data_IF_056455309452
#
_entry.id   IF_056455309452
#
_cell.length_a   1.000
_cell.length_b   1.000
_cell.length_c   1.000
_cell.angle_alpha   90.00
_cell.angle_beta   90.00
_cell.angle_gamma   90.00
#
_symmetry.space_group_name_H-M   'P 1'
#
loop_
_entity.id
_entity.type
_entity.pdbx_description
1 polymer ?
#
# COMPACT_ATOMS: atom_id res chain seq x y z
N UNK A 1 10.20 22.34 -0.33
CA UNK A 1 10.62 22.15 -1.68
C UNK A 1 10.92 20.84 -2.58
N UNK A 2 10.87 19.64 -1.45
CA UNK A 2 10.75 18.20 -2.36
C UNK A 2 9.36 18.09 -2.47
N UNK A 3 8.63 17.97 -1.45
CA UNK A 3 6.88 17.75 -1.45
C UNK A 3 6.42 18.64 -2.21
N UNK A 4 6.31 20.19 -2.38
CA UNK A 4 5.65 20.44 -3.43
C UNK A 4 5.60 19.90 -4.78
N UNK A 5 6.50 19.65 -5.30
CA UNK A 5 7.24 19.18 -6.78
C UNK A 5 6.13 18.09 -7.19
N UNK A 6 6.56 16.93 -6.28
CA UNK A 6 5.56 15.89 -6.11
C UNK A 6 4.10 15.96 -6.58
N UNK A 7 3.45 17.30 -5.51
CA UNK A 7 2.25 17.65 -5.12
C UNK A 7 1.52 18.20 -7.06
N UNK A 8 2.85 19.13 -7.42
CA UNK A 8 2.62 19.58 -8.84
C UNK A 8 2.41 18.64 -9.96
N UNK A 9 2.79 17.10 -10.04
CA UNK A 9 2.92 16.88 -10.97
C UNK A 9 1.37 15.89 -10.89
N UNK A 10 1.02 15.98 -12.58
CA UNK A 10 -0.64 15.10 -12.89
C UNK A 10 -0.67 13.95 -12.42
N UNK A 11 -1.56 13.17 -12.05
CA UNK A 11 -1.65 11.68 -11.28
C UNK A 11 -1.59 10.89 -12.62
N UNK A 12 -2.00 11.10 -13.84
CA UNK A 12 -1.66 10.28 -14.94
C UNK A 12 -0.46 10.03 -15.60
N UNK A 13 0.64 10.36 -14.81
CA UNK A 13 2.02 11.19 -15.05
C UNK A 13 3.09 10.24 -14.44
N UNK A 14 2.52 10.35 -12.77
CA UNK A 14 3.05 9.64 -11.87
C UNK A 14 2.42 7.99 -11.79
N UNK A 15 3.91 7.20 -11.60
CA UNK A 15 3.79 5.27 -12.19
C UNK A 15 4.63 5.06 -11.01
N UNK A 16 4.13 3.71 -10.19
CA UNK A 16 4.74 3.41 -9.37
C UNK A 16 5.09 1.64 -10.03
N UNK A 17 6.31 1.29 -9.66
CA UNK A 17 6.86 0.08 -9.95
C UNK A 17 5.55 -0.97 -9.07
N UNK A 18 5.63 -1.84 -9.74
CA UNK A 18 5.36 -3.19 -8.48
C UNK A 18 6.16 -3.55 -7.65
N UNK A 19 7.40 -3.46 -8.06
CA UNK A 19 8.57 -3.56 -6.60
C UNK A 19 7.97 -2.61 -5.92
N UNK A 20 8.56 -1.48 -6.30
CA UNK A 20 8.18 -0.48 -5.26
C UNK A 20 6.97 -0.39 -4.19
N UNK A 21 5.58 -0.89 -4.85
CA UNK A 21 4.73 -1.16 -3.80
C UNK A 21 4.74 -2.54 -3.05
N UNK A 22 5.86 -3.51 -3.56
CA UNK A 22 5.76 -4.68 -3.02
C UNK A 22 7.04 -4.53 -1.20
N UNK A 23 7.69 -3.39 -1.54
CA UNK A 23 8.66 -2.57 -0.57
C UNK A 23 8.15 -2.25 0.42
N UNK A 24 7.46 -1.38 -0.57
CA UNK A 24 6.54 -0.18 0.76
C UNK A 24 5.42 -1.72 1.35
N UNK A 25 4.65 -2.47 1.41
CA UNK A 25 4.40 -3.76 1.61
C UNK A 25 5.08 -4.62 2.55
N UNK A 26 6.14 -4.65 2.24
CA UNK A 26 7.00 -5.59 3.07
C UNK A 26 7.26 -4.50 4.45
N UNK A 27 7.71 -3.58 3.82
CA UNK A 27 8.46 -2.21 4.87
C UNK A 27 7.06 -2.32 6.08
N UNK A 28 5.62 -2.12 5.54
CA UNK A 28 4.59 -1.55 6.74
C UNK A 28 4.65 -3.63 7.27
N UNK A 29 4.76 -4.24 7.09
CA UNK A 29 4.40 -5.82 7.51
C UNK A 29 5.23 -5.96 8.43
N UNK A 30 6.85 -5.66 8.36
CA UNK A 30 8.25 -5.59 9.42
C UNK A 30 7.54 -4.65 10.96
N UNK A 31 6.40 -3.47 10.66
CA UNK A 31 6.14 -2.82 11.80
C UNK A 31 5.62 -3.73 13.11
N UNK A 32 5.79 -3.67 13.99
CA UNK A 32 4.97 -4.26 15.66
C UNK A 32 3.78 -4.29 15.51
N UNK A 33 2.93 -4.80 15.70
CA UNK A 33 1.46 -4.96 15.68
C UNK A 33 1.06 -3.31 16.51
N UNK A 34 0.07 -2.61 15.83
CA UNK A 34 -0.27 -1.53 16.40
C UNK A 34 -0.75 -0.25 15.70
N UNK A 35 -1.56 0.43 16.22
CA UNK A 35 -2.09 1.70 15.41
C UNK A 35 -1.72 2.22 14.19
N UNK A 36 0.31 2.08 14.19
CA UNK A 36 1.13 2.90 12.82
C UNK A 36 0.95 1.70 12.35
N UNK A 37 1.26 0.79 12.06
CA UNK A 37 0.93 -0.66 11.38
C UNK A 37 -0.16 -0.45 10.24
N UNK A 38 -1.52 -0.38 11.51
CA UNK A 38 -2.44 -0.17 10.88
C UNK A 38 -3.25 0.55 9.72
N UNK A 39 -2.79 1.84 10.41
CA UNK A 39 -2.87 2.62 9.69
C UNK A 39 -2.41 3.01 8.53
N UNK A 40 -0.59 3.00 8.02
CA UNK A 40 0.13 2.71 7.10
C UNK A 40 -0.41 1.72 6.64
N UNK A 41 -0.97 0.46 6.28
CA UNK A 41 -1.80 -0.62 5.41
C UNK A 41 -2.58 -0.18 4.95
N UNK A 42 -3.75 0.42 5.60
CA UNK A 42 -4.95 1.07 4.68
C UNK A 42 -4.75 2.26 3.85
N UNK A 43 -4.24 3.07 4.72
CA UNK A 43 -3.65 4.14 3.67
C UNK A 43 -3.17 3.41 2.50
N UNK A 44 -1.95 2.50 2.53
CA UNK A 44 -1.26 2.28 1.29
C UNK A 44 -2.66 1.06 0.20
N UNK A 45 -3.10 0.22 0.86
CA UNK A 45 -4.12 -0.68 0.06
C UNK A 45 -4.96 0.87 -0.27
N UNK A 46 -5.89 1.72 0.17
CA UNK A 46 -7.01 2.62 -0.20
C UNK A 46 -6.17 3.12 -1.40
N UNK A 47 -4.84 3.69 -1.21
CA UNK A 47 -4.19 4.41 -2.29
C UNK A 47 -3.51 3.96 -3.85
N UNK A 48 -3.36 2.64 -3.65
CA UNK A 48 -2.50 2.23 -4.49
C UNK A 48 -3.54 0.66 -5.08
N UNK A 49 -4.55 0.46 -4.27
CA UNK A 49 -5.41 -0.28 -4.90
C UNK A 49 -7.00 0.79 -4.83
N UNK A 50 -7.24 1.61 -5.17
CA UNK A 50 -8.23 2.80 -5.13
C UNK A 50 -9.31 1.31 -6.00
N UNK A 51 -10.34 0.49 -5.69
CA UNK A 51 -11.14 -0.55 -6.33
C UNK A 51 -11.48 -0.16 -7.04
N UNK A 52 -10.92 0.13 -8.70
CA UNK A 52 -12.44 -0.15 -9.81
C UNK A 52 -12.38 -1.09 -9.86
N UNK A 53 -13.87 -1.88 -10.12
CA UNK A 53 -14.26 -2.83 -10.04
C UNK A 53 -13.39 -4.19 -10.78
N UNK A 54 -12.73 -3.85 -11.86
CA UNK A 54 -11.67 -4.42 -12.52
C UNK A 54 -10.21 -4.87 -12.00
N UNK A 55 -10.01 -4.18 -11.20
CA UNK A 55 -8.54 -4.70 -10.60
C UNK A 55 -8.92 -5.20 -9.11
N UNK A 56 -9.78 -5.67 -8.63
CA UNK A 56 -9.88 -6.32 -7.32
C UNK A 56 -9.85 -7.76 -7.70
N UNK A 57 -8.47 -8.62 -7.37
CA UNK A 57 -8.20 -9.96 -7.40
C UNK A 57 -8.06 -10.19 -5.79
N UNK A 58 -8.86 -11.21 -5.38
CA UNK A 58 -9.02 -11.56 -4.04
C UNK A 58 -8.00 -12.54 -3.58
N UNK A 59 -7.43 -12.93 -4.84
CA UNK A 59 -6.41 -14.50 -4.60
C UNK A 59 -5.22 -14.66 -4.42
N UNK A 60 -4.47 -13.47 -4.63
CA UNK A 60 -2.73 -13.07 -4.36
C UNK A 60 -2.54 -12.43 -3.18
N UNK A 61 -3.53 -12.01 -2.34
CA UNK A 61 -2.72 -11.50 -1.11
C UNK A 61 -3.11 -12.55 0.17
N UNK A 62 -1.61 -12.56 0.92
CA UNK A 62 -2.26 -13.52 2.14
C UNK A 62 -1.96 -12.76 3.48
N UNK A 63 -3.29 -12.62 3.24
CA UNK A 63 -3.94 -12.25 4.41
C UNK A 63 -2.92 -12.39 6.24
N UNK A 64 -2.09 -11.99 6.49
CA UNK A 64 -1.09 -12.85 7.45
C UNK A 64 -2.35 -13.57 8.50
N UNK A 65 -1.53 -14.87 8.47
CA UNK A 65 -2.54 -15.51 9.66
C UNK A 65 -2.43 -15.51 10.81
N UNK A 66 -3.15 -15.17 11.73
CA UNK A 66 -3.12 -14.79 12.99
C UNK A 66 -2.70 -16.13 13.83
N UNK A 67 -1.78 -16.70 14.02
CA UNK A 67 -1.15 -17.17 15.08
C UNK A 67 -2.12 -16.89 16.32
N UNK A 68 -2.74 -18.21 15.97
CA UNK A 68 -4.03 -18.10 17.76
C UNK A 68 -2.83 -19.45 18.37
N UNK A 69 -2.12 -19.43 19.67
CA UNK A 69 -2.16 -20.19 20.38
C UNK A 69 -3.29 -21.38 20.98
#
# INVERSE_FOLDING_TARGET
MHLEWIDAQPLETLFLSSITVAELRAGVALLPAGKRRTGLQQGLESACFHCSPAVCCPSTWPAPKRMHN
#
